data_IF_984812197724
#
_entry.id   IF_984812197724
#
_cell.length_a   1.000
_cell.length_b   1.000
_cell.length_c   1.000
_cell.angle_alpha   90.00
_cell.angle_beta   90.00
_cell.angle_gamma   90.00
#
_symmetry.space_group_name_H-M   'P 1'
#
loop_
_entity.id
_entity.type
_entity.pdbx_description
1 polymer ?
#
# COMPACT_ATOMS: atom_id res chain seq x y z
N UNK A 1 -16.35 -5.34 -27.87
CA UNK A 1 -15.16 -6.26 -27.16
C UNK A 1 -15.08 -5.65 -25.86
N UNK A 2 -15.20 -6.16 -25.14
CA UNK A 2 -14.75 -5.70 -23.75
C UNK A 2 -13.70 -5.33 -23.39
N UNK A 3 -12.67 -4.40 -23.21
CA UNK A 3 -11.29 -4.00 -23.28
C UNK A 3 -11.23 -2.73 -21.79
N UNK A 4 -10.34 -3.01 -21.03
CA UNK A 4 -10.62 -1.86 -19.95
C UNK A 4 -8.31 -1.97 -20.01
N UNK A 5 -7.83 -1.96 -20.63
CA UNK A 5 -6.90 -1.74 -20.91
C UNK A 5 -6.44 -0.54 -20.93
N UNK A 6 -5.65 0.61 -20.09
CA UNK A 6 -5.35 1.93 -20.73
C UNK A 6 -3.93 2.10 -21.09
N UNK A 7 -3.64 2.98 -21.93
CA UNK A 7 -1.86 2.94 -22.42
C UNK A 7 -1.26 3.95 -21.44
N UNK A 8 -1.59 4.22 -20.08
CA UNK A 8 -0.89 4.94 -19.27
C UNK A 8 -1.52 5.15 -17.88
N UNK A 9 -0.46 5.08 -17.15
CA UNK A 9 -0.72 5.56 -15.45
C UNK A 9 -1.45 6.95 -15.87
N UNK A 10 -1.18 7.90 -16.25
CA UNK A 10 -1.82 8.67 -16.35
C UNK A 10 -3.53 8.87 -16.65
N UNK A 11 -3.59 8.38 -17.82
CA UNK A 11 -4.73 7.90 -18.48
C UNK A 11 -5.53 6.64 -17.55
N UNK A 12 -5.07 6.23 -16.54
CA UNK A 12 -6.29 5.22 -16.03
C UNK A 12 -6.20 5.86 -14.39
N UNK A 13 -5.80 6.94 -14.30
CA UNK A 13 -6.05 7.91 -13.12
C UNK A 13 -6.97 8.81 -13.33
N UNK A 14 -7.05 9.56 -14.40
CA UNK A 14 -8.21 10.59 -15.33
C UNK A 14 -9.37 9.88 -14.75
N UNK A 15 -9.80 11.29 -14.46
CA UNK A 15 -11.57 11.49 -13.92
C UNK A 15 -11.06 11.53 -12.26
N UNK A 16 -10.27 11.16 -11.36
CA UNK A 16 -10.10 11.12 -10.28
C UNK A 16 -10.22 12.78 -9.76
N UNK A 17 -11.22 13.27 -9.31
CA UNK A 17 -11.68 14.76 -8.79
C UNK A 17 -11.36 15.03 -7.36
N UNK A 18 -11.19 16.38 -7.54
CA UNK A 18 -11.13 16.90 -5.66
C UNK A 18 -11.93 16.44 -4.63
N UNK A 19 -11.79 16.52 -3.96
CA UNK A 19 -12.39 15.64 -2.72
C UNK A 19 -12.66 14.46 -3.02
N UNK A 20 -12.24 13.56 -3.46
CA UNK A 20 -12.76 11.92 -4.04
C UNK A 20 -12.08 11.37 -2.83
N UNK A 21 -12.73 10.49 -2.03
CA UNK A 21 -12.39 9.07 -1.65
C UNK A 21 -12.08 7.86 -2.30
N UNK A 22 -10.61 7.70 -2.44
CA UNK A 22 -9.42 7.17 -3.03
C UNK A 22 -8.75 5.84 -2.28
N UNK A 23 -9.25 4.67 -2.05
CA UNK A 23 -8.33 3.96 -1.72
C UNK A 23 -7.15 3.53 -2.44
N UNK A 24 -6.06 2.97 -1.61
CA UNK A 24 -4.79 2.90 -2.39
C UNK A 24 -4.19 1.43 -1.53
N UNK A 25 -4.26 0.29 -2.31
CA UNK A 25 -3.78 -1.15 -2.18
C UNK A 25 -1.92 -0.93 -1.47
N UNK A 26 -1.63 -2.02 -0.95
CA UNK A 26 -0.80 -1.65 0.20
C UNK A 26 -0.34 -1.99 1.65
N UNK A 27 0.62 -2.99 1.56
CA UNK A 27 0.84 -2.98 3.15
C UNK A 27 2.65 -2.47 3.29
N UNK A 28 2.77 -1.43 3.79
CA UNK A 28 4.01 -0.58 4.28
C UNK A 28 4.24 -1.13 2.34
N UNK A 29 5.29 -1.17 1.60
CA UNK A 29 5.74 -1.04 0.25
C UNK A 29 5.09 -2.23 -0.50
N UNK A 30 4.68 -3.42 0.17
CA UNK A 30 4.16 -4.73 -0.41
C UNK A 30 2.57 -3.84 -1.12
N UNK A 31 2.78 -4.34 -2.23
CA UNK A 31 1.42 -4.22 -3.09
C UNK A 31 1.40 -2.71 -3.67
N UNK A 32 2.27 -2.01 -3.12
CA UNK A 32 1.42 -0.63 -3.50
C UNK A 32 1.46 -0.34 -4.83
N UNK A 33 0.97 0.69 -5.64
CA UNK A 33 0.49 0.82 -6.78
C UNK A 33 1.25 2.39 -7.37
N UNK A 34 2.79 2.25 -7.32
CA UNK A 34 3.61 3.60 -6.57
C UNK A 34 3.30 4.28 -7.90
N UNK A 35 3.11 4.14 -9.30
CA UNK A 35 3.10 4.40 -10.55
C UNK A 35 1.62 5.22 -10.91
N UNK A 36 1.08 4.48 -10.55
CA UNK A 36 -0.33 5.58 -10.46
C UNK A 36 -0.35 6.48 -8.99
N UNK A 37 0.41 6.50 -8.21
CA UNK A 37 0.53 7.26 -6.87
C UNK A 37 1.42 8.53 -7.82
N UNK A 38 2.55 8.20 -8.42
CA UNK A 38 2.70 9.42 -9.00
C UNK A 38 2.23 9.76 -10.14
N UNK A 39 1.55 9.13 -11.26
CA UNK A 39 0.63 10.14 -11.53
C UNK A 39 -0.60 10.71 -11.29
N UNK A 40 -0.96 10.03 -9.82
CA UNK A 40 -2.07 11.05 -9.42
C UNK A 40 -1.99 12.30 -8.82
N UNK A 41 -0.44 12.66 -8.42
CA UNK A 41 0.22 13.62 -7.93
C UNK A 41 0.71 14.54 -9.00
N UNK A 42 0.59 14.24 -9.97
CA UNK A 42 1.00 14.49 -11.40
C UNK A 42 -0.59 15.21 -12.06
N UNK A 43 -1.37 14.73 -11.98
CA UNK A 43 -2.88 14.96 -12.18
C UNK A 43 -3.36 15.80 -11.83
N UNK A 44 -2.64 16.63 -10.55
CA UNK A 44 -3.17 17.38 -9.38
C UNK A 44 -4.31 17.48 -8.44
N UNK A 45 -5.02 16.71 -8.38
CA UNK A 45 -6.94 16.65 -7.44
C UNK A 45 -6.21 16.79 -6.76
N UNK A 46 -7.00 17.50 -5.19
CA UNK A 46 -6.70 18.09 -4.26
C UNK A 46 -8.01 17.57 -3.15
N UNK A 47 -7.50 17.63 -1.72
CA UNK A 47 -8.79 17.52 -0.33
C UNK A 47 -8.94 16.36 -0.69
N UNK A 48 -8.49 15.37 -0.99
CA UNK A 48 -8.80 13.82 -1.06
C UNK A 48 -8.65 13.20 0.28
N UNK A 49 -9.79 12.12 0.30
CA UNK A 49 -9.69 11.28 1.42
C UNK A 49 -9.03 10.04 1.11
N UNK A 50 -7.71 9.51 1.65
CA UNK A 50 -7.36 8.44 1.38
C UNK A 50 -7.90 7.28 2.15
N UNK A 51 -8.23 6.11 2.09
CA UNK A 51 -8.00 4.80 2.51
C UNK A 51 -6.96 4.15 2.52
N UNK A 52 -5.98 3.34 3.28
CA UNK A 52 -4.65 2.87 2.90
C UNK A 52 -4.36 2.33 4.34
N UNK A 53 -3.51 1.10 4.71
CA UNK A 53 -3.49 0.28 5.84
C UNK A 53 -2.95 1.25 6.74
N UNK A 54 -1.88 2.09 6.21
CA UNK A 54 -0.84 3.40 6.64
C UNK A 54 -1.04 4.75 5.75
N UNK A 55 0.11 5.41 6.36
CA UNK A 55 0.57 6.44 5.71
C UNK A 55 1.56 7.11 5.09
N UNK A 56 1.85 6.00 4.93
CA UNK A 56 3.33 6.07 3.38
C UNK A 56 4.44 6.02 4.66
N UNK A 57 5.96 5.79 4.21
CA UNK A 57 6.96 5.89 4.99
C UNK A 57 7.88 6.42 3.71
N UNK A 58 8.86 7.37 4.19
CA UNK A 58 9.96 7.57 3.71
C UNK A 58 9.62 9.88 3.39
N UNK A 59 9.26 9.64 1.80
CA UNK A 59 8.86 10.40 0.82
C UNK A 59 8.82 9.90 -0.27
N UNK A 60 8.19 8.70 -0.64
CA UNK A 60 7.71 8.32 -1.58
C UNK A 60 6.52 7.61 -1.51
N UNK A 61 6.09 6.97 -2.75
CA UNK A 61 4.69 6.70 -2.54
C UNK A 61 3.50 7.16 -1.98
N UNK A 62 3.02 6.76 -1.13
CA UNK A 62 2.04 7.64 -0.46
C UNK A 62 2.09 8.70 0.75
N UNK A 63 3.37 8.59 1.11
CA UNK A 63 4.12 9.99 1.60
C UNK A 63 4.30 10.73 0.46
N UNK A 64 4.79 10.88 -0.55
CA UNK A 64 4.93 11.60 -1.71
C UNK A 64 3.64 12.29 -1.77
N UNK A 65 2.28 11.69 -1.85
CA UNK A 65 1.64 12.21 -2.13
C UNK A 65 0.60 13.09 -1.06
N UNK A 66 1.01 13.03 -0.04
CA UNK A 66 0.77 13.56 0.97
C UNK A 66 1.97 14.68 1.22
N UNK A 67 3.49 14.46 1.19
CA UNK A 67 3.88 15.55 0.78
C UNK A 67 3.62 16.68 -0.11
N UNK A 68 2.69 16.06 -1.40
CA UNK A 68 2.53 17.12 -2.07
C UNK A 68 1.50 18.07 -1.82
N UNK A 69 0.80 18.03 -0.35
CA UNK A 69 -0.26 18.62 -0.07
C UNK A 69 -1.97 17.98 -1.13
N UNK A 70 -2.04 16.66 -0.90
CA UNK A 70 -3.18 16.81 -1.74
C UNK A 70 -4.09 15.84 -1.12
N UNK A 71 -3.82 15.31 0.24
CA UNK A 71 -5.14 14.86 0.90
C UNK A 71 -5.05 15.47 2.18
N UNK A 72 -6.26 15.55 2.01
CA UNK A 72 -6.91 16.19 3.66
C UNK A 72 -7.26 15.31 4.58
N UNK A 73 -7.84 14.03 4.50
CA UNK A 73 -7.74 13.51 5.16
C UNK A 73 -7.14 11.65 5.16
N UNK A 74 -6.96 10.71 6.08
CA UNK A 74 -6.33 9.60 5.99
C UNK A 74 -7.03 8.73 6.73
N UNK A 75 -7.59 7.40 6.33
CA UNK A 75 -8.06 6.27 7.19
C UNK A 75 -7.23 5.33 7.03
N UNK A 76 -6.59 4.95 8.09
CA UNK A 76 -5.85 4.08 8.77
C UNK A 76 -5.68 3.05 9.90
N UNK A 77 -4.91 2.24 9.64
CA UNK A 77 -4.58 1.93 10.82
C UNK A 77 -3.73 1.71 11.98
N UNK A 78 -2.61 2.09 10.55
CA UNK A 78 -0.89 2.21 11.59
C UNK A 78 -0.42 3.60 10.93
N UNK A 79 -0.77 4.56 10.89
CA UNK A 79 0.07 5.54 10.67
C UNK A 79 1.60 5.96 10.79
N UNK A 80 1.87 5.47 11.48
CA UNK A 80 3.13 5.55 12.01
C UNK A 80 4.09 4.71 11.95
N UNK A 81 4.90 4.32 11.49
CA UNK A 81 6.24 3.53 11.58
C UNK A 81 7.41 4.15 11.02
N UNK A 82 8.52 3.55 11.15
CA UNK A 82 10.37 4.19 11.32
C UNK A 82 10.24 5.66 10.46
N UNK A 83 9.90 5.71 9.52
CA UNK A 83 9.89 6.68 8.55
C UNK A 83 8.86 7.73 8.36
N UNK A 84 7.87 7.65 8.92
CA UNK A 84 7.01 8.26 8.56
C UNK A 84 6.40 9.94 8.57
N UNK A 85 8.38 10.40 9.20
CA UNK A 85 8.42 11.88 8.98
C UNK A 85 7.19 12.81 8.19
N UNK A 86 6.46 12.44 7.42
CA UNK A 86 6.31 13.26 6.18
C UNK A 86 4.51 13.03 6.82
N UNK A 87 4.23 12.36 7.12
CA UNK A 87 2.52 12.49 8.13
C UNK A 87 2.88 12.57 9.18
N UNK A 88 3.69 12.89 10.38
CA UNK A 88 3.66 13.30 11.15
C UNK A 88 3.80 14.67 11.13
N UNK A 89 4.62 15.36 10.19
CA UNK A 89 4.87 16.73 9.91
C UNK A 89 3.70 17.58 10.09
N UNK A 90 2.58 16.78 9.01
CA UNK A 90 1.40 17.29 8.84
C UNK A 90 0.54 17.48 9.82
N UNK A 91 0.60 15.75 10.12
CA UNK A 91 -0.57 15.56 11.71
C UNK A 91 -0.22 16.47 12.38
N UNK A 92 1.01 16.93 13.12
CA UNK A 92 1.13 17.95 14.09
C UNK A 92 1.07 19.55 13.77
N UNK A 93 1.06 19.68 12.39
CA UNK A 93 0.37 21.08 12.08
C UNK A 93 -0.93 21.41 12.09
N UNK A 94 -1.88 20.24 12.29
CA UNK A 94 -3.22 20.05 11.33
C UNK A 94 -3.53 20.40 10.31
N UNK A 95 -2.53 19.98 9.27
CA UNK A 95 -2.78 19.94 7.93
C UNK A 95 -3.42 19.01 7.37
N UNK A 96 -3.84 17.90 8.36
CA UNK A 96 -3.93 16.67 7.69
C UNK A 96 -5.20 15.75 9.07
N UNK A 97 -6.30 15.40 8.81
CA UNK A 97 -7.68 14.46 9.42
C UNK A 97 -7.02 13.21 8.97
N UNK A 98 -6.77 13.14 10.54
CA UNK A 98 -6.52 11.51 10.82
C UNK A 98 -7.93 10.39 11.01
N UNK A 99 -8.35 9.35 10.66
CA UNK A 99 -9.18 8.33 11.21
C UNK A 99 -8.35 6.86 11.38
N UNK A 100 -8.66 7.15 12.52
CA UNK A 100 -7.57 5.42 13.21
C UNK A 100 -8.71 4.26 13.25
N UNK A 101 -8.48 3.44 12.36
CA UNK A 101 -9.33 2.28 12.29
C UNK A 101 -8.41 1.11 12.75
N UNK A 102 -8.73 -0.05 13.65
CA UNK A 102 -8.41 -1.03 14.07
C UNK A 102 -8.13 -1.85 12.70
N UNK A 103 -7.10 -2.36 12.50
CA UNK A 103 -6.53 -2.87 11.34
C UNK A 103 -7.64 -4.30 10.87
N UNK A 104 -8.20 -5.09 11.83
CA UNK A 104 -9.30 -5.95 11.27
C UNK A 104 -10.36 -5.02 10.87
N UNK A 105 -11.04 -4.32 11.68
CA UNK A 105 -12.09 -2.95 11.56
C UNK A 105 -12.07 -2.63 10.09
N UNK A 106 -11.02 -1.74 9.98
CA UNK A 106 -10.87 -1.34 8.54
C UNK A 106 -10.71 -2.26 7.11
N UNK A 107 -10.16 -3.30 7.34
CA UNK A 107 -10.26 -4.59 6.41
C UNK A 107 -11.19 -4.98 6.56
N UNK A 108 -12.52 -5.07 7.25
CA UNK A 108 -13.79 -5.36 7.19
C UNK A 108 -14.82 -4.61 6.76
N UNK A 109 -14.51 -3.12 7.53
CA UNK A 109 -15.28 -2.28 6.93
C UNK A 109 -15.35 -1.80 5.41
N UNK A 110 -13.93 -2.29 4.29
CA UNK A 110 -13.85 -2.39 3.23
C UNK A 110 -14.61 -3.35 2.62
N UNK A 111 -14.64 -4.30 3.25
CA UNK A 111 -15.38 -5.68 2.27
C UNK A 111 -16.45 -5.59 2.72
N UNK A 112 -17.44 -5.02 3.19
CA UNK A 112 -18.81 -4.62 3.66
C UNK A 112 -18.74 -3.84 2.83
N UNK A 113 -18.46 -2.73 2.52
CA UNK A 113 -18.73 -2.03 1.28
C UNK A 113 -19.06 -2.73 0.24
N UNK A 114 -18.05 -3.77 -0.13
CA UNK A 114 -17.94 -4.08 -1.65
C UNK A 114 -18.87 -5.68 -1.44
N UNK A 115 -19.31 -6.48 -0.43
CA UNK A 115 -20.45 -7.13 0.01
C UNK A 115 -21.96 -6.52 0.11
N UNK A 116 -21.99 -5.23 -0.11
CA UNK A 116 -23.48 -4.43 0.48
C UNK A 116 -24.10 -4.86 1.53
N UNK A 117 -23.17 -4.78 2.15
CA UNK A 117 -23.16 -5.12 4.04
C UNK A 117 -23.40 -3.92 4.54
N UNK A 118 -24.51 -3.08 4.90
CA UNK A 118 -24.87 -1.77 5.60
C UNK A 118 -24.11 -1.62 6.74
N UNK A 119 -24.18 -2.46 7.61
CA UNK A 119 -22.96 -2.16 8.85
C UNK A 119 -23.23 -3.70 10.03
N UNK A 120 -21.82 -3.89 10.69
CA UNK A 120 -21.83 -5.05 11.11
C UNK A 120 -21.40 -4.38 12.65
N UNK A 121 -21.85 -5.53 13.70
CA UNK A 121 -20.96 -5.63 14.45
C UNK A 121 -19.80 -6.30 15.28
N UNK A 122 -18.75 -5.51 15.72
CA UNK A 122 -17.51 -6.38 15.59
C UNK A 122 -17.15 -6.23 17.41
N UNK A 123 -16.42 -7.25 18.38
CA UNK A 123 -16.08 -6.68 19.59
C UNK A 123 -14.45 -5.87 19.81
N UNK A 124 -14.30 -6.15 18.80
CA UNK A 124 -12.63 -4.77 18.77
C UNK A 124 -13.03 -3.05 18.33
N UNK A 125 -12.19 -3.25 19.65
CA UNK A 125 -12.51 -1.43 19.79
C UNK A 125 -13.27 -0.91 21.05
N UNK A 126 -14.19 -2.28 21.28
CA UNK A 126 -15.09 -1.53 22.46
C UNK A 126 -14.37 -1.99 24.21
N UNK A 127 -15.17 -0.45 24.38
CA UNK A 127 -14.43 0.31 26.02
C UNK A 127 -13.27 0.94 25.57
N UNK A 128 -12.74 1.25 24.41
CA UNK A 128 -11.97 2.23 23.83
C UNK A 128 -12.22 3.63 23.35
N UNK A 129 -11.03 4.31 23.06
CA UNK A 129 -12.08 5.94 22.73
C UNK A 129 -12.27 5.53 21.05
N UNK A 130 -11.79 4.68 20.47
CA UNK A 130 -11.90 4.36 18.97
C UNK A 130 -13.89 3.74 19.20
N UNK A 131 -14.63 3.43 20.01
CA UNK A 131 -15.93 3.09 20.30
C UNK A 131 -17.17 4.23 20.63
N UNK A 132 -16.05 5.52 21.18
CA UNK A 132 -17.08 6.72 21.56
C UNK A 132 -18.11 7.18 20.49
N UNK A 133 -19.14 7.65 20.60
CA UNK A 133 -20.14 7.75 19.92
C UNK A 133 -20.87 6.67 18.60
N UNK A 134 -19.82 5.47 19.10
CA UNK A 134 -20.48 4.19 18.25
C UNK A 134 -21.79 3.64 19.39
N UNK A 135 -22.72 3.09 18.18
CA UNK A 135 -23.53 2.13 19.14
C UNK A 135 -22.88 1.10 19.44
N UNK A 136 -23.36 0.32 20.67
CA UNK A 136 -23.06 -0.58 21.52
C UNK A 136 -24.14 -1.89 21.70
N UNK A 137 -23.70 -2.81 21.48
CA UNK A 137 -24.98 -3.96 21.69
C UNK A 137 -23.84 -5.54 22.68
N UNK A 138 -24.84 -6.06 23.11
CA UNK A 138 -24.30 -7.65 23.50
C UNK A 138 -25.08 -8.50 22.98
N UNK A 139 -24.31 -9.20 22.74
CA UNK A 139 -24.52 -10.30 21.81
C UNK A 139 -23.79 -11.71 22.70
N UNK A 140 -25.17 -12.49 22.79
CA UNK A 140 -24.37 -13.89 23.71
C UNK A 140 -22.99 -13.28 25.05
N UNK A 141 -23.58 -12.49 25.53
CA UNK A 141 -22.96 -11.98 26.82
C UNK A 141 -21.64 -11.14 26.45
N UNK A 142 -20.91 -11.27 25.21
CA UNK A 142 -19.92 -10.31 24.68
C UNK A 142 -20.80 -8.89 23.97
N UNK A 143 -19.29 -7.59 24.55
CA UNK A 143 -19.79 -6.36 23.83
C UNK A 143 -19.61 -6.41 22.41
N UNK A 144 -20.32 -5.71 21.96
CA UNK A 144 -19.87 -5.02 20.35
C UNK A 144 -19.93 -3.84 20.08
N UNK A 145 -19.19 -3.18 18.82
CA UNK A 145 -19.51 -1.84 18.49
C UNK A 145 -19.70 -1.78 16.99
N UNK A 146 -20.97 -1.29 16.83
CA UNK A 146 -21.09 -1.16 15.35
C UNK A 146 -19.94 -0.31 14.51
N UNK A 147 -19.69 -1.21 13.37
CA UNK A 147 -19.31 -0.45 12.49
C UNK A 147 -20.18 -0.52 11.17
N UNK A 148 -19.46 0.89 10.60
CA UNK A 148 -20.43 1.22 9.09
C UNK A 148 -19.52 0.70 7.83
N UNK A 149 -19.29 0.43 6.90
CA UNK A 149 -18.93 0.06 5.05
C UNK A 149 -17.59 1.52 4.99
N UNK A 150 -16.87 0.71 4.54
CA UNK A 150 -16.18 2.25 3.39
C UNK A 150 -16.40 2.06 2.36
N UNK A 151 -17.02 3.19 1.58
CA UNK A 151 -16.80 3.09 0.60
C UNK A 151 -15.84 3.87 -0.16
N UNK A 152 -15.82 4.07 -1.83
CA UNK A 152 -14.44 4.77 -2.56
C UNK A 152 -15.42 5.12 -3.57
N UNK A 153 -14.62 6.45 -4.54
CA UNK A 153 -15.24 6.39 -5.85
C UNK A 153 -14.22 6.32 -6.36
N UNK A 154 -12.75 5.82 -6.07
CA UNK A 154 -11.86 4.98 -6.73
C UNK A 154 -10.91 4.10 -5.81
N UNK A 155 -10.65 3.08 -6.33
CA UNK A 155 -9.58 2.42 -5.92
C UNK A 155 -8.49 2.32 -6.66
N UNK A 156 -7.15 2.56 -6.38
CA UNK A 156 -5.96 2.22 -6.85
C UNK A 156 -5.34 0.68 -6.72
N UNK A 157 -4.77 -0.11 -6.66
CA UNK A 157 -4.03 -1.59 -6.35
C UNK A 157 -3.20 -1.82 -7.50
N UNK A 158 -2.29 -2.61 -7.10
CA UNK A 158 -1.35 -3.71 -7.70
C UNK A 158 -1.49 -4.73 -7.66
N UNK A 159 -1.40 -5.63 -8.89
CA UNK A 159 -1.57 -6.76 -9.22
C UNK A 159 -0.20 -7.61 -10.34
N UNK A 160 -0.59 -8.50 -9.94
CA UNK A 160 0.81 -9.13 -10.57
C UNK A 160 0.75 -9.10 -12.35
N UNK A 161 -0.46 -9.68 -12.69
CA UNK A 161 -0.81 -10.10 -13.88
C UNK A 161 -2.25 -9.80 -14.40
N UNK A 162 -2.88 -8.88 -15.13
CA UNK A 162 -4.19 -9.01 -15.60
C UNK A 162 -4.10 -9.33 -17.41
N UNK A 163 -5.89 -9.62 -17.41
CA UNK A 163 -6.26 -9.54 -18.45
C UNK A 163 -6.91 -8.05 -18.99
N UNK A 164 -7.33 -8.19 -20.44
CA UNK A 164 -8.36 -6.97 -20.96
C UNK A 164 -9.37 -7.00 -20.20
N UNK A 165 -10.12 -8.03 -19.55
CA UNK A 165 -11.27 -8.15 -18.80
C UNK A 165 -11.25 -7.67 -17.30
N UNK A 166 -10.10 -7.86 -17.30
CA UNK A 166 -9.68 -6.84 -15.78
C UNK A 166 -9.96 -7.86 -14.58
N UNK A 167 -9.79 -9.38 -15.60
CA UNK A 167 -9.04 -10.88 -14.17
C UNK A 167 -7.61 -10.48 -13.72
N UNK A 168 -7.51 -10.60 -12.55
CA UNK A 168 -6.36 -10.23 -11.57
C UNK A 168 -5.55 -11.22 -10.70
N UNK A 169 -4.03 -11.39 -11.31
CA UNK A 169 -3.59 -12.27 -10.30
C UNK A 169 -2.66 -11.38 -9.15
N UNK A 170 -2.53 -12.09 -7.71
CA UNK A 170 -1.43 -11.09 -7.14
C UNK A 170 0.05 -11.93 -6.61
N UNK A 171 0.93 -11.17 -6.71
CA UNK A 171 2.16 -12.18 -6.30
C UNK A 171 2.25 -12.56 -4.58
N UNK A 172 2.57 -13.07 -3.89
CA UNK A 172 2.94 -13.18 -2.39
C UNK A 172 1.88 -12.15 -1.48
N UNK A 173 2.38 -11.37 -0.67
CA UNK A 173 2.04 -10.70 0.55
C UNK A 173 1.66 -9.07 -0.62
N UNK A 174 1.88 -9.06 -1.64
CA UNK A 174 1.49 -7.77 -2.63
C UNK A 174 -0.15 -8.27 -2.87
N UNK A 175 -0.89 -9.65 -2.29
CA UNK A 175 -2.20 -9.28 -2.47
C UNK A 175 -3.08 -8.84 -1.37
N UNK A 176 -2.41 -8.50 -0.02
CA UNK A 176 -3.04 -7.86 0.99
C UNK A 176 -4.31 -7.21 0.51
N UNK A 177 -4.22 -5.92 0.96
CA UNK A 177 -5.87 -4.91 0.68
C UNK A 177 -6.23 -5.20 -0.90
N UNK A 178 -6.02 -5.38 -1.75
CA UNK A 178 -5.79 -5.31 -2.97
C UNK A 178 -6.95 -5.46 -3.54
N UNK A 179 -7.58 -7.37 -3.30
CA UNK A 179 -8.68 -7.49 -3.71
C UNK A 179 -10.19 -7.16 -2.97
N UNK A 180 -10.30 -6.38 -2.02
CA UNK A 180 -11.50 -6.22 -0.97
C UNK A 180 -11.32 -4.49 -1.16
N UNK A 181 -10.78 -4.06 -1.70
CA UNK A 181 -10.47 -2.49 -2.61
C UNK A 181 -11.15 -2.44 -3.51
N UNK A 182 -10.91 -3.43 -4.21
CA UNK A 182 -11.54 -3.63 -5.76
C UNK A 182 -12.62 -3.70 -5.74
N UNK A 183 -13.26 -4.52 -4.97
CA UNK A 183 -14.99 -4.73 -5.02
C UNK A 183 -15.55 -3.59 -4.33
N UNK A 184 -14.98 -2.37 -3.29
CA UNK A 184 -15.35 -1.46 -2.73
C UNK A 184 -15.59 -0.24 -3.05
N UNK A 185 -14.94 -0.14 -4.34
CA UNK A 185 -14.56 1.79 -5.59
C UNK A 185 -15.85 1.58 -6.05
N UNK A 186 -16.07 2.68 -6.66
CA UNK A 186 -17.16 2.72 -7.65
C UNK A 186 -16.09 2.33 -9.37
N UNK A 187 -14.98 3.04 -9.21
CA UNK A 187 -14.00 2.83 -10.09
C UNK A 187 -12.79 2.31 -9.57
N UNK A 188 -12.70 1.32 -9.90
CA UNK A 188 -10.85 0.13 -9.71
C UNK A 188 -9.68 0.38 -10.40
N UNK A 189 -8.98 0.76 -10.63
CA UNK A 189 -7.56 1.04 -11.36
C UNK A 189 -6.93 0.05 -11.06
N UNK A 190 -6.30 -1.07 -11.82
CA UNK A 190 -5.24 -1.73 -11.68
C UNK A 190 -4.11 -1.63 -12.42
N UNK A 191 -2.92 -1.10 -11.33
CA UNK A 191 -1.86 -1.45 -12.37
C UNK A 191 -1.30 -3.15 -11.61
N UNK A 192 -0.65 -3.30 -13.33
CA UNK A 192 -0.14 -4.86 -13.41
C UNK A 192 1.53 -4.72 -14.35
N UNK A 193 2.23 -5.53 -13.59
CA UNK A 193 3.86 -6.33 -14.24
C UNK A 193 3.10 -6.39 -15.83
N UNK A 194 2.23 -7.33 -16.42
CA UNK A 194 2.15 -7.81 -17.33
C UNK A 194 0.60 -8.13 -17.87
N UNK A 195 -0.22 -7.13 -18.88
CA UNK A 195 -1.57 -7.47 -19.32
C UNK A 195 -1.21 -9.14 -20.30
N UNK A 196 -1.83 -9.76 -20.36
CA UNK A 196 -1.66 -11.23 -21.16
C UNK A 196 -3.12 -11.51 -21.84
N UNK A 197 -2.71 -12.18 -22.46
CA UNK A 197 -4.16 -12.48 -23.71
C UNK A 197 -4.99 -13.01 -22.66
N UNK A 198 -6.30 -12.85 -23.22
CA UNK A 198 -7.77 -13.67 -23.15
C UNK A 198 -7.32 -15.19 -22.67
N UNK A 199 -7.76 -15.55 -21.55
CA UNK A 199 -7.56 -17.17 -21.75
C UNK A 199 -6.00 -17.33 -21.08
N UNK A 200 -5.08 -16.51 -20.67
CA UNK A 200 -3.93 -16.46 -20.34
C UNK A 200 -4.00 -17.26 -18.72
N UNK A 201 -4.75 -16.61 -17.94
CA UNK A 201 -4.46 -16.47 -16.53
C UNK A 201 -5.21 -18.29 -16.25
N UNK A 202 -4.59 -18.64 -15.35
CA UNK A 202 -5.22 -19.87 -14.84
C UNK A 202 -6.44 -19.33 -13.89
N UNK A 203 -7.73 -19.43 -14.25
CA UNK A 203 -8.90 -19.53 -13.52
C UNK A 203 -8.61 -19.47 -11.87
N UNK A 204 -8.35 -20.78 -11.92
CA UNK A 204 -8.18 -20.82 -10.12
C UNK A 204 -7.51 -20.25 -9.37
N UNK A 205 -6.51 -19.28 -9.55
CA UNK A 205 -4.92 -18.05 -9.29
C UNK A 205 -5.90 -17.03 -9.68
N UNK A 206 -7.22 -16.85 -10.55
CA UNK A 206 -7.80 -15.21 -10.37
C UNK A 206 -8.49 -15.44 -9.10
N UNK A 207 -8.18 -13.93 -8.10
CA UNK A 207 -8.37 -13.72 -7.16
C UNK A 207 -9.13 -12.21 -7.13
N UNK A 208 -8.61 -11.38 -7.81
CA UNK A 208 -9.69 -10.26 -8.49
C UNK A 208 -10.73 -10.47 -9.49
N UNK A 209 -11.76 -11.03 -9.86
CA UNK A 209 -12.75 -10.88 -11.11
C UNK A 209 -12.77 -9.30 -11.74
N UNK A 210 -13.15 -9.68 -13.06
CA UNK A 210 -12.48 -8.59 -13.70
C UNK A 210 -14.32 -8.07 -13.19
N UNK A 211 -15.34 -8.17 -12.78
CA UNK A 211 -16.50 -7.60 -12.88
C UNK A 211 -16.21 -6.69 -11.52
N UNK A 212 -15.30 -6.39 -10.61
CA UNK A 212 -14.88 -4.71 -10.01
C UNK A 212 -13.50 -3.89 -10.69
N UNK A 213 -12.92 -4.45 -11.96
CA UNK A 213 -12.01 -3.36 -12.47
C UNK A 213 -12.84 -2.38 -13.40
N UNK A 214 -12.12 -1.78 -13.52
CA UNK A 214 -12.67 -0.84 -14.48
C UNK A 214 -11.37 -0.33 -15.75
N UNK A 215 -10.47 -0.07 -15.08
CA UNK A 215 -9.10 -0.41 -16.03
C UNK A 215 -8.18 -0.71 -15.04
N UNK A 216 -6.92 -1.28 -16.25
CA UNK A 216 -5.86 -2.12 -16.27
C UNK A 216 -4.65 -1.31 -16.71
N UNK A 217 -3.99 -1.05 -16.33
CA UNK A 217 -2.56 -0.51 -16.45
C UNK A 217 -1.36 -0.99 -16.73
N UNK A 218 -0.33 -1.50 -18.11
CA UNK A 218 0.79 -2.25 -17.38
C UNK A 218 1.99 -0.82 -17.21
N UNK A 219 2.64 -1.22 -15.95
CA UNK A 219 4.00 -0.64 -15.96
C UNK A 219 4.98 -1.89 -15.82
N UNK A 220 5.97 -0.85 -16.54
CA UNK A 220 7.07 -2.00 -17.06
C UNK A 220 7.49 -1.54 -15.07
N UNK A 221 8.07 -2.74 -14.68
CA UNK A 221 9.24 -2.14 -13.38
C UNK A 221 10.40 -2.15 -13.98
N UNK A 222 10.94 -0.79 -13.87
CA UNK A 222 12.40 -0.85 -13.76
C UNK A 222 13.36 -2.42 -13.73
N UNK A 223 14.03 -2.94 -14.41
CA UNK A 223 14.49 -3.97 -14.34
C UNK A 223 15.93 -3.93 -13.78
N UNK A 224 16.38 -4.44 -12.43
CA UNK A 224 17.75 -3.80 -11.58
C UNK A 224 19.04 -4.50 -12.30
N UNK A 225 18.95 -4.07 -13.67
CA UNK A 225 20.04 -4.63 -14.57
C UNK A 225 21.10 -3.55 -14.98
N UNK A 226 21.60 -2.54 -14.08
CA UNK A 226 22.01 -1.20 -14.51
C UNK A 226 23.33 -1.25 -13.28
N UNK A 227 23.14 -1.81 -12.05
CA UNK A 227 24.05 -1.12 -11.32
C UNK A 227 25.32 -2.43 -10.69
N UNK A 228 25.69 -3.36 -11.83
CA UNK A 228 27.05 -3.83 -11.73
C UNK A 228 27.98 -3.77 -12.89
N UNK A 229 27.84 -3.24 -13.23
CA UNK A 229 29.58 -2.50 -14.43
C UNK A 229 29.98 -1.03 -13.82
N UNK A 230 29.98 -1.02 -12.65
CA UNK A 230 31.45 0.26 -12.57
C UNK A 230 32.14 -0.18 -11.08
N UNK A 231 32.60 -1.28 -11.02
CA UNK A 231 34.09 -1.75 -9.88
C UNK A 231 34.43 -2.88 -10.50
N UNK A 232 35.65 -2.80 -11.63
CA UNK A 232 36.47 -3.58 -11.76
C UNK A 232 37.20 -2.52 -12.80
N UNK A 233 37.84 -1.93 -12.12
CA UNK A 233 39.00 -1.33 -13.09
C UNK A 233 39.90 -0.06 -11.95
N UNK A 234 40.78 -0.61 -10.67
CA UNK A 234 41.86 -0.25 -10.34
C UNK A 234 42.29 -0.92 -9.46
N UNK A 235 43.16 -1.72 -9.68
CA UNK A 235 44.67 -1.84 -8.33
C UNK A 235 45.17 -3.20 -9.09
N UNK A 236 46.18 -2.72 -9.97
CA UNK A 236 47.45 -3.59 -10.17
C UNK A 236 48.95 -2.11 -10.07
N UNK A 237 49.16 -2.30 -9.15
CA UNK A 237 50.59 -1.95 -8.82
C UNK A 237 50.98 -1.57 -7.57
N UNK A 238 51.76 -2.43 -6.60
CA UNK A 238 53.13 -2.11 -6.47
C UNK A 238 53.09 -2.99 -5.24
N UNK A 239 54.34 -3.98 -5.74
CA UNK A 239 55.57 -4.82 -4.62
C UNK A 239 56.14 -3.92 -4.38
N UNK A 240 56.69 -5.04 -3.16
CA UNK A 240 58.26 -5.15 -2.28
C UNK A 240 57.67 -4.24 -1.12
N UNK A 241 58.42 -4.97 -0.14
CA UNK A 241 59.07 -5.51 0.42
C UNK A 241 59.59 -5.03 1.98
N UNK A 242 59.91 -6.21 3.20
CA UNK A 242 60.33 -6.39 3.98
C UNK A 242 59.57 -6.14 5.28
N UNK A 243 59.80 -7.38 5.94
CA UNK A 243 60.39 -8.25 7.11
C UNK A 243 61.01 -8.34 8.45
N UNK A 244 60.72 -8.86 9.09
CA UNK A 244 61.42 -9.28 10.66
C UNK A 244 60.43 -8.68 11.61
N UNK A 245 60.08 -9.31 12.77
CA UNK A 245 60.71 -10.21 13.64
C UNK A 245 59.95 -10.48 14.90
N UNK A 246 59.13 -11.55 15.89
CA UNK A 246 59.55 -11.52 16.82
C UNK A 246 58.36 -11.06 17.76
N UNK A 247 57.81 -11.38 18.91
CA UNK A 247 57.94 -12.02 20.15
C UNK A 247 56.47 -11.91 20.42
N UNK A 248 56.12 -13.61 21.06
CA UNK A 248 55.11 -13.82 22.37
C UNK A 248 56.30 -13.65 23.51
N UNK A 249 55.60 -13.31 24.56
CA UNK A 249 55.09 -14.53 25.10
C UNK A 249 53.68 -13.90 26.24
N UNK A 250 52.95 -14.71 26.19
CA UNK A 250 52.14 -15.63 27.60
C UNK A 250 51.89 -14.92 28.58
N UNK A 251 50.93 -15.43 29.61
CA UNK A 251 50.58 -15.30 30.62
C UNK A 251 49.51 -14.37 31.48
N UNK A 252 48.60 -14.75 32.09
CA UNK A 252 47.94 -15.52 33.30
C UNK A 252 47.12 -14.64 33.62
N UNK A 253 45.47 -14.77 33.63
CA UNK A 253 45.20 -15.47 34.80
C UNK A 253 44.64 -14.60 36.26
N UNK A 254 43.76 -14.54 36.80
CA UNK A 254 42.72 -14.75 37.73
C UNK A 254 41.73 -13.29 38.30
N UNK A 255 41.01 -13.50 38.01
CA UNK A 255 39.67 -14.69 40.06
C UNK A 255 39.45 -12.65 40.37
N UNK A 256 38.04 -12.63 40.78
CA UNK A 256 37.30 -12.46 41.89
C UNK A 256 37.21 -10.96 41.94
N UNK A 257 35.76 -10.60 41.90
CA UNK A 257 34.63 -10.97 42.29
C UNK A 257 33.17 -10.57 42.10
#
# INVERSE_FOLDING_TARGET
>A
MIDKTVRSAAAAVAGIHDGATVMIGGFGTAGMPSELIDALIEQGARTLTIVNNNAGNADSGLAALLKAKRVRKIICSFPRQTDSYVFDALYHAGEIELELVPQGNLAERIRAAGAGIGAFFTPTGYGTLLAEGKETRVIDGRNYVLEHPIHADFALIKAEQGDRWGNLTYRKTARNFGPIMASAAKCTVAQVREVVALGGLDPENIVTPGIFVQRVVAVETPSQSSTQSRSSTQSQSSTQSQSSTQSQPQAAAQERS
#
